data_IF_457596626724
#
_entry.id   IF_457596626724
#
_cell.length_a   1.000
_cell.length_b   1.000
_cell.length_c   1.000
_cell.angle_alpha   90.00
_cell.angle_beta   90.00
_cell.angle_gamma   90.00
#
_symmetry.space_group_name_H-M   'P 1'
#
loop_
_entity.id
_entity.type
_entity.pdbx_description
1 polymer ?
#
# COMPACT_ATOMS: atom_id res chain seq x y z
N UNK A 1 -22.24 10.31 -5.36
CA UNK A 1 -22.24 11.44 -5.75
C UNK A 1 -20.22 12.34 -6.02
N UNK A 2 -19.97 12.42 -6.96
CA UNK A 2 -18.61 12.69 -6.97
C UNK A 2 -18.67 14.32 -6.92
N UNK A 3 -18.33 14.88 -5.58
CA UNK A 3 -18.48 16.65 -5.34
C UNK A 3 -17.46 16.76 -6.33
N UNK A 4 -16.92 16.63 -7.14
CA UNK A 4 -16.01 17.64 -7.86
C UNK A 4 -14.44 17.10 -7.66
N UNK A 5 -14.37 17.00 -6.19
CA UNK A 5 -13.00 16.33 -5.93
C UNK A 5 -12.51 15.06 -6.47
N UNK A 6 -11.55 15.10 -7.11
CA UNK A 6 -10.94 13.73 -7.26
C UNK A 6 -9.67 13.54 -6.18
N UNK A 7 -9.74 12.35 -6.24
CA UNK A 7 -8.28 12.08 -5.03
C UNK A 7 -7.43 11.68 -5.74
N UNK A 8 -6.07 12.14 -5.25
CA UNK A 8 -4.98 12.12 -6.33
C UNK A 8 -4.30 10.40 -6.13
N UNK A 9 -3.97 10.21 -7.59
CA UNK A 9 -3.61 8.81 -7.76
C UNK A 9 -1.83 8.80 -7.44
N UNK A 10 -1.21 7.78 -7.24
CA UNK A 10 0.05 7.68 -6.88
C UNK A 10 0.57 7.45 -7.92
N UNK A 11 2.41 8.08 -8.57
CA UNK A 11 2.81 7.25 -9.53
C UNK A 11 4.18 7.33 -9.17
N UNK A 12 4.62 5.81 -9.81
CA UNK A 12 5.70 5.36 -9.23
C UNK A 12 6.93 6.16 -10.24
N UNK A 13 7.72 6.25 -9.82
CA UNK A 13 8.66 7.14 -10.30
C UNK A 13 10.31 6.73 -9.71
N UNK A 14 11.52 7.04 -9.97
CA UNK A 14 12.89 6.88 -9.69
C UNK A 14 13.02 6.97 -8.44
N UNK A 15 12.18 7.83 -7.61
CA UNK A 15 12.65 8.26 -5.86
C UNK A 15 12.12 7.32 -5.49
N UNK A 16 11.78 6.23 -6.01
CA UNK A 16 10.90 4.92 -5.23
C UNK A 16 11.28 3.35 -5.52
N UNK A 17 12.74 3.90 -6.07
CA UNK A 17 13.41 2.55 -6.23
C UNK A 17 14.66 2.06 -5.38
N UNK A 18 14.14 1.01 -5.15
CA UNK A 18 15.53 0.63 -3.85
C UNK A 18 16.70 -0.19 -5.06
N UNK A 19 16.39 -0.23 -6.57
CA UNK A 19 17.46 -0.89 -7.03
C UNK A 19 17.52 -2.79 -6.99
N UNK A 20 16.52 -2.88 -6.28
CA UNK A 20 15.96 -4.76 -6.07
C UNK A 20 14.95 -4.80 -7.02
N UNK A 21 14.87 -4.99 -8.15
CA UNK A 21 14.29 -5.54 -9.37
C UNK A 21 12.65 -6.23 -8.73
N UNK A 22 12.69 -7.44 -8.14
CA UNK A 22 11.76 -8.16 -7.17
C UNK A 22 10.85 -6.99 -6.65
N UNK A 23 11.42 -6.29 -5.78
CA UNK A 23 10.88 -5.40 -4.84
C UNK A 23 10.59 -3.71 -5.53
N UNK A 24 11.16 -3.61 -6.85
CA UNK A 24 10.39 -2.34 -7.45
C UNK A 24 9.43 -3.18 -8.06
N UNK A 25 9.37 -4.13 -8.73
CA UNK A 25 8.19 -4.46 -9.32
C UNK A 25 6.96 -4.65 -8.74
N UNK A 26 7.20 -5.19 -6.79
CA UNK A 26 6.32 -5.46 -5.88
C UNK A 26 5.69 -4.40 -5.55
N UNK A 27 6.14 -3.24 -5.83
CA UNK A 27 5.79 -1.85 -5.24
C UNK A 27 5.04 -1.56 -6.36
N UNK A 28 5.45 -1.78 -7.97
CA UNK A 28 4.98 -0.49 -8.35
C UNK A 28 3.36 -1.88 -9.03
N UNK A 29 3.37 -2.88 -8.59
CA UNK A 29 1.86 -3.59 -8.73
C UNK A 29 1.36 -2.97 -7.39
N UNK A 30 1.74 -2.47 -6.09
CA UNK A 30 1.40 -2.33 -5.08
C UNK A 30 0.44 -1.01 -5.02
N UNK A 31 1.34 0.10 -5.72
CA UNK A 31 0.93 1.34 -6.37
C UNK A 31 -0.57 1.44 -6.97
N UNK A 32 -0.25 0.53 -8.57
CA UNK A 32 -1.69 0.36 -9.04
C UNK A 32 -2.89 -0.26 -8.69
N UNK A 33 -2.82 -1.06 -7.37
CA UNK A 33 -4.18 -1.57 -7.16
C UNK A 33 -4.70 -0.68 -6.25
N UNK A 34 -3.49 0.47 -4.89
CA UNK A 34 -3.93 1.39 -4.78
C UNK A 34 -4.73 2.19 -5.49
N UNK A 35 -4.28 2.40 -6.69
CA UNK A 35 -4.91 3.50 -7.54
C UNK A 35 -6.28 2.95 -7.96
N UNK A 36 -6.20 1.55 -8.14
CA UNK A 36 -7.07 1.21 -8.08
C UNK A 36 -8.79 1.32 -7.19
N UNK A 37 -8.15 1.43 -5.96
CA UNK A 37 -9.14 1.98 -4.74
C UNK A 37 -9.38 3.28 -5.14
N UNK A 38 -8.90 3.92 -5.18
CA UNK A 38 -9.10 4.70 -5.20
C UNK A 38 -9.93 5.24 -6.28
N UNK A 39 -9.73 4.81 -7.65
CA UNK A 39 -10.53 4.95 -8.84
C UNK A 39 -12.00 4.00 -8.55
N UNK A 40 -12.25 3.32 -7.96
CA UNK A 40 -13.45 3.28 -7.57
C UNK A 40 -14.21 4.21 -7.01
N UNK A 41 -13.62 4.61 -5.35
CA UNK A 41 -14.14 5.56 -4.59
C UNK A 41 -14.52 6.95 -5.28
N UNK A 42 -13.85 7.55 -6.61
CA UNK A 42 -13.76 8.86 -7.37
C UNK A 42 -14.87 8.45 -8.40
N UNK A 43 -15.21 7.18 -9.13
CA UNK A 43 -15.84 7.16 -9.58
C UNK A 43 -17.73 6.58 -9.37
N UNK A 44 -17.50 6.19 -7.85
CA UNK A 44 -19.13 6.24 -6.90
C UNK A 44 -19.67 4.61 -7.18
N UNK A 45 -18.34 3.61 -7.50
CA UNK A 45 -18.52 2.45 -8.31
C UNK A 45 -19.31 1.90 -7.02
N UNK A 46 -19.61 1.78 -5.94
CA UNK A 46 -20.18 1.03 -5.05
C UNK A 46 -19.76 0.34 -3.91
N UNK A 47 -20.30 0.39 -2.85
CA UNK A 47 -19.70 -0.33 -1.57
C UNK A 47 -19.04 -1.99 -1.61
N UNK A 48 -19.98 -2.42 -2.65
CA UNK A 48 -19.10 -4.08 -3.12
C UNK A 48 -18.02 -3.51 -3.68
N UNK A 49 -17.92 -2.90 -5.13
CA UNK A 49 -16.57 -2.71 -5.99
C UNK A 49 -15.81 -1.76 -4.77
N UNK A 50 -15.83 -1.22 -4.27
CA UNK A 50 -14.77 -0.81 -3.62
C UNK A 50 -14.03 -1.73 -2.16
N UNK A 51 -15.17 -2.57 -1.77
CA UNK A 51 -14.70 -3.73 -0.79
C UNK A 51 -13.75 -4.53 -1.36
N UNK A 52 -14.46 -5.03 -2.81
CA UNK A 52 -13.18 -5.73 -3.90
C UNK A 52 -11.85 -5.15 -4.17
N UNK A 53 -11.55 -4.29 -4.42
CA UNK A 53 -10.40 -3.18 -4.77
C UNK A 53 -9.78 -3.59 -3.24
N UNK A 54 -10.11 -3.08 -2.39
CA UNK A 54 -9.06 -3.26 -1.10
C UNK A 54 -9.43 -4.19 -0.68
N UNK A 55 -10.05 -5.87 -0.61
CA UNK A 55 -9.43 -7.05 -0.48
C UNK A 55 -8.42 -7.42 -1.41
N UNK A 56 -8.30 -7.18 -2.56
CA UNK A 56 -6.98 -7.46 -3.59
C UNK A 56 -5.96 -6.74 -3.30
N UNK A 57 -6.01 -5.34 -2.98
CA UNK A 57 -4.78 -4.67 -2.37
C UNK A 57 -4.13 -5.34 -1.30
N UNK A 58 -4.86 -5.50 -0.52
CA UNK A 58 -4.64 -6.30 0.77
C UNK A 58 -4.12 -7.50 0.65
N UNK A 59 -4.11 -8.65 -0.37
CA UNK A 59 -3.97 -10.04 -0.64
C UNK A 59 -2.29 -9.85 -0.94
N UNK A 60 -2.58 -8.41 -2.14
CA UNK A 60 -1.26 -8.33 -3.21
C UNK A 60 0.11 -7.59 -1.25
N UNK A 61 -0.59 -7.20 -0.76
CA UNK A 61 -0.05 -6.46 0.30
C UNK A 61 0.80 -7.47 1.28
N UNK A 62 -0.33 -8.77 1.74
CA UNK A 62 0.41 -9.41 2.43
C UNK A 62 1.70 -10.69 1.66
N UNK A 63 1.07 -10.38 0.01
CA UNK A 63 2.04 -11.16 -0.29
C UNK A 63 3.58 -10.17 -0.47
N UNK A 64 3.51 -9.25 -0.86
CA UNK A 64 5.08 -8.52 -0.80
C UNK A 64 5.69 -8.35 0.47
N UNK A 65 4.53 -8.31 1.62
CA UNK A 65 5.54 -7.83 2.68
C UNK A 65 6.30 -9.11 3.27
N UNK A 66 5.39 -10.53 2.68
CA UNK A 66 6.44 -11.70 3.07
C UNK A 66 7.31 -11.69 2.41
N UNK A 67 7.13 -11.81 0.84
CA UNK A 67 8.68 -12.18 0.14
C UNK A 67 9.68 -10.92 0.42
N UNK A 68 9.57 -9.52 1.20
CA UNK A 68 10.16 -8.79 1.21
C UNK A 68 11.12 -8.77 2.83
N UNK A 69 10.20 -9.43 3.56
CA UNK A 69 10.63 -10.08 4.92
C UNK A 69 11.42 -11.51 4.96
N UNK A 70 11.67 -11.86 3.50
CA UNK A 70 12.31 -13.16 3.44
C UNK A 70 13.51 -12.65 2.69
N UNK A 71 13.67 -11.15 2.28
CA UNK A 71 14.49 -10.93 1.45
C UNK A 71 15.20 -10.18 2.62
N UNK A 72 14.95 -9.74 3.36
CA UNK A 72 15.59 -9.33 4.52
C UNK A 72 16.68 -9.86 5.19
N UNK A 73 15.58 -11.08 5.24
CA UNK A 73 16.32 -12.40 6.54
C UNK A 73 17.19 -12.84 5.25
N UNK A 74 17.33 -13.33 4.19
CA UNK A 74 18.23 -14.11 3.36
C UNK A 74 19.23 -13.34 3.12
N UNK A 75 19.62 -11.98 3.33
CA UNK A 75 20.41 -11.38 3.16
C UNK A 75 20.99 -10.40 4.47
N UNK A 76 20.70 -10.94 5.19
CA UNK A 76 21.16 -10.33 6.88
C UNK A 76 21.10 -9.12 7.01
N UNK A 77 20.03 -8.69 6.13
CA UNK A 77 20.05 -7.28 6.87
C UNK A 77 19.27 -6.71 8.29
N UNK A 78 19.66 -5.84 8.81
CA UNK A 78 19.26 -5.93 10.33
C UNK A 78 18.04 -5.53 10.75
N UNK A 79 17.08 -4.71 9.42
CA UNK A 79 16.29 -4.24 9.66
C UNK A 79 15.07 -4.80 9.74
N UNK A 80 15.03 -6.03 9.97
CA UNK A 80 13.56 -7.10 9.91
C UNK A 80 12.65 -6.82 10.59
N UNK A 81 13.13 -6.11 12.02
CA UNK A 81 12.23 -5.77 13.44
C UNK A 81 11.49 -4.36 12.39
N UNK A 82 12.04 -3.97 12.06
CA UNK A 82 11.44 -2.79 12.09
C UNK A 82 10.00 -2.98 10.56
N UNK A 83 10.50 -3.50 9.87
CA UNK A 83 9.60 -4.49 8.86
C UNK A 83 8.85 -4.67 9.48
N UNK A 84 8.71 -5.67 10.21
CA UNK A 84 7.79 -6.60 10.69
C UNK A 84 6.73 -5.85 11.16
N UNK A 85 7.47 -4.77 12.11
CA UNK A 85 6.35 -3.84 12.80
C UNK A 85 5.59 -3.05 11.82
N UNK A 86 5.85 -2.43 10.85
CA UNK A 86 5.46 -1.55 10.11
C UNK A 86 4.62 -2.07 9.11
N UNK A 87 4.54 -3.22 9.01
CA UNK A 87 4.13 -4.21 8.00
C UNK A 87 2.71 -4.46 8.64
N UNK A 88 2.68 -5.20 10.03
CA UNK A 88 1.38 -5.80 10.84
C UNK A 88 0.80 -4.13 11.49
N UNK A 89 1.26 -2.89 11.68
CA UNK A 89 0.74 -1.96 11.84
C UNK A 89 -0.52 -1.74 10.81
N UNK A 90 0.89 -1.45 9.73
CA UNK A 90 -0.14 -1.13 8.13
C UNK A 90 -1.30 -2.02 8.07
N UNK A 91 -1.15 -3.85 8.56
CA UNK A 91 -1.93 -4.78 8.27
C UNK A 91 -3.74 -4.47 9.07
N UNK A 92 -2.98 -4.36 10.58
CA UNK A 92 -4.38 -3.75 11.56
C UNK A 92 -5.07 -2.60 11.10
N UNK A 93 -4.31 -1.41 10.52
CA UNK A 93 -5.01 -0.39 10.41
C UNK A 93 -5.63 -0.31 9.22
N UNK A 94 -5.00 -0.84 8.11
CA UNK A 94 -6.27 -1.13 6.97
C UNK A 94 -7.63 -1.95 7.28
N UNK A 95 -7.55 -3.12 8.55
CA UNK A 95 -8.07 -3.81 8.56
C UNK A 95 -9.48 -3.13 9.53
N UNK A 96 -8.87 -1.98 10.44
CA UNK A 96 -9.59 -1.30 11.37
C UNK A 96 -10.84 -0.47 9.77
N UNK A 97 -10.50 0.40 8.88
CA UNK A 97 -10.63 1.07 7.87
C UNK A 97 -11.47 0.26 6.89
N UNK A 98 -11.41 -0.92 7.31
CA UNK A 98 -12.42 -2.01 6.05
C UNK A 98 -13.80 -2.16 6.59
N UNK A 99 -13.28 -2.19 8.48
CA UNK A 99 -15.07 -2.24 9.57
C UNK A 99 -15.47 -1.53 9.35
N UNK A 100 -14.61 -0.15 9.81
CA UNK A 100 -15.10 1.20 9.73
C UNK A 100 -16.11 1.61 8.26
N UNK A 101 -15.28 1.12 7.06
CA UNK A 101 -16.16 1.16 5.43
C UNK A 101 -17.87 0.53 5.46
N UNK A 102 -17.54 -1.15 6.18
CA UNK A 102 -18.21 -1.80 6.31
C UNK A 102 -19.71 -1.32 7.25
N UNK A 103 -19.40 -0.95 8.05
CA UNK A 103 -20.34 -0.12 9.17
C UNK A 103 -21.17 1.20 8.38
N UNK A 104 -20.46 2.21 8.12
CA UNK A 104 -20.80 3.32 7.55
C UNK A 104 -20.85 3.37 6.32
N UNK A 105 -20.64 2.43 5.35
CA UNK A 105 -20.55 2.50 3.77
C UNK A 105 -19.43 3.11 2.93
N UNK A 106 -19.83 3.58 1.92
CA UNK A 106 -19.05 4.73 0.83
C UNK A 106 -19.19 5.77 1.24
N UNK A 107 -19.54 6.23 2.47
CA UNK A 107 -19.52 8.03 2.42
C UNK A 107 -17.99 8.80 2.39
N UNK A 108 -18.20 9.60 1.74
CA UNK A 108 -16.91 10.68 1.29
C UNK A 108 -15.91 10.78 2.30
N UNK A 109 -16.54 10.83 3.87
CA UNK A 109 -15.26 10.94 4.72
C UNK A 109 -14.13 9.72 4.89
N UNK A 110 -15.33 8.48 4.81
CA UNK A 110 -14.68 7.15 4.80
C UNK A 110 -13.94 6.64 4.20
N UNK A 111 -14.01 7.52 2.73
CA UNK A 111 -13.59 7.24 1.42
C UNK A 111 -11.99 8.10 1.33
N UNK A 112 -12.36 9.20 1.86
CA UNK A 112 -11.27 10.10 2.57
C UNK A 112 -10.01 9.50 3.31
N UNK A 113 -10.62 9.22 4.34
CA UNK A 113 -9.38 8.11 5.70
C UNK A 113 -8.80 7.44 4.85
N UNK A 114 -9.64 6.24 4.11
CA UNK A 114 -9.11 5.05 3.67
C UNK A 114 -7.49 5.87 2.18
N UNK A 115 -8.04 6.82 1.43
CA UNK A 115 -7.05 7.52 0.91
C UNK A 115 -6.10 7.90 1.38
N UNK A 116 -6.28 8.70 2.10
CA UNK A 116 -5.10 9.79 2.91
C UNK A 116 -4.23 8.76 3.25
N UNK A 117 -4.87 7.59 4.52
CA UNK A 117 -4.21 6.45 5.45
C UNK A 117 -3.24 5.70 4.19
N UNK A 118 -3.95 5.00 2.88
CA UNK A 118 -2.95 4.30 2.21
C UNK A 118 -2.17 5.15 1.13
N UNK A 119 -2.42 6.24 0.74
CA UNK A 119 -1.30 7.35 -0.28
C UNK A 119 -0.47 7.38 1.03
N UNK A 120 -0.54 8.18 2.28
CA UNK A 120 0.72 8.25 2.79
C UNK A 120 1.12 7.05 3.88
N UNK A 121 0.65 6.14 3.96
CA UNK A 121 1.71 5.52 4.59
C UNK A 121 2.70 4.60 3.47
N UNK A 122 1.73 4.18 2.73
CA UNK A 122 2.61 3.62 1.42
C UNK A 122 3.80 4.42 1.38
N UNK A 123 3.76 5.28 0.51
CA UNK A 123 4.99 6.20 -0.25
C UNK A 123 5.54 6.40 0.92
N UNK A 124 5.20 6.51 2.50
CA UNK A 124 6.02 7.08 3.26
C UNK A 124 7.06 6.05 3.49
N UNK A 125 6.65 4.56 3.62
CA UNK A 125 7.53 3.45 4.05
C UNK A 125 8.19 2.92 2.95
N UNK A 126 7.85 3.21 1.91
CA UNK A 126 8.82 2.63 0.66
C UNK A 126 9.77 3.51 0.77
N UNK A 127 9.68 5.35 0.53
CA UNK A 127 10.75 6.00 1.14
C UNK A 127 11.62 6.28 2.12
N UNK A 128 10.95 5.70 3.22
CA UNK A 128 11.53 6.53 4.47
C UNK A 128 12.37 4.53 5.05
N UNK A 129 11.68 3.72 4.76
CA UNK A 129 11.84 2.67 5.17
C UNK A 129 12.92 0.97 4.10
N UNK A 130 11.78 1.06 2.88
CA UNK A 130 12.19 -0.03 2.26
C UNK A 130 13.38 0.59 1.16
N UNK A 131 13.59 2.14 0.83
CA UNK A 131 14.63 2.59 0.48
C UNK A 131 15.89 2.23 0.87
N UNK A 132 16.04 1.71 2.27
CA UNK A 132 17.46 1.37 2.82
C UNK A 132 17.68 0.32 2.54
N UNK A 133 16.84 -0.57 1.69
CA UNK A 133 17.54 -1.58 1.02
C UNK A 133 18.15 -1.17 -0.14
N UNK A 134 18.15 -0.42 -0.44
CA UNK A 134 19.06 0.46 -1.89
C UNK A 134 20.95 -0.40 -1.89
N UNK A 135 21.00 -0.16 -0.45
CA UNK A 135 22.22 -0.77 -0.31
C UNK A 135 22.68 -2.43 -0.67
N UNK A 136 21.86 -2.96 -0.64
CA UNK A 136 21.90 -4.43 -0.97
C UNK A 136 21.39 -4.74 -1.93
N UNK A 137 21.23 -3.45 -3.14
CA UNK A 137 20.57 -3.82 -4.56
C UNK A 137 21.47 -4.86 -5.72
N UNK A 138 23.09 -4.60 -4.83
CA UNK A 138 23.79 -5.84 -5.65
C UNK A 138 23.99 -6.62 -5.62
N UNK A 139 23.12 -7.77 -5.06
CA UNK A 139 22.67 -8.89 -4.27
C UNK A 139 21.47 -9.54 -5.40
N UNK A 140 20.60 -8.62 -5.99
CA UNK A 140 19.90 -8.32 -7.25
C UNK A 140 20.45 -9.36 -8.55
#
# INVERSE_FOLDING_TARGET
>A
MNLGVKMNKIEWDKSLATGIKSIDYEHKMLIERLNAVIEAIDQNQGEGAIAKTLDFLLDYTNFHFSNEEKFISGHGYPGLDVQQKQHKEFKENVNQLILDFQQEGAEKEIAVEIHDFLFVWLKKHIMEVDHQLAQYATEE
#
